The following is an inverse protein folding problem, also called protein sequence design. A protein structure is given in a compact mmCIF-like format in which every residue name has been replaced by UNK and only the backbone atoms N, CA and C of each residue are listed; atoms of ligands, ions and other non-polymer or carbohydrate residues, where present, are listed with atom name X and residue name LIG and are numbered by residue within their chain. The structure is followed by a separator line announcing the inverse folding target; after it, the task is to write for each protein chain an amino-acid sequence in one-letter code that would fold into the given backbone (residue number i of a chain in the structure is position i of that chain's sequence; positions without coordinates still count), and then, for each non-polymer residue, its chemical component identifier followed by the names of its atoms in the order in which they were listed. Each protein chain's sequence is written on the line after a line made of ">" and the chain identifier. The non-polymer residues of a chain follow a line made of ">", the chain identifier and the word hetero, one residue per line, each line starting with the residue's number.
data_IF_299247520466
#
_entry.id   IF_299247520466
#
_cell.length_a   1.000
_cell.length_b   1.000
_cell.length_c   1.000
_cell.angle_alpha   90.00
_cell.angle_beta   90.00
_cell.angle_gamma   90.00
#
_symmetry.space_group_name_H-M   'P 1'
#
loop_
_entity.id
_entity.type
_entity.pdbx_description
1 polymer ?
#
# COMPACT_ATOMS: atom_id res chain seq x y z
N UNK A 1 4.48 -5.59 -31.52
CA UNK A 1 3.59 -5.64 -30.20
C UNK A 1 3.82 -4.81 -28.70
N UNK A 2 3.01 -3.44 -28.93
CA UNK A 2 3.93 -2.21 -28.16
C UNK A 2 3.58 -3.04 -26.23
N UNK A 3 3.92 -3.26 -25.54
CA UNK A 3 3.92 -3.61 -24.41
C UNK A 3 3.67 -2.28 -23.52
N UNK A 4 2.31 -2.00 -23.73
CA UNK A 4 2.28 -0.87 -22.58
C UNK A 4 2.04 -1.01 -21.45
N UNK A 5 3.00 0.01 -20.68
CA UNK A 5 3.20 -0.23 -19.35
C UNK A 5 2.46 0.56 -18.97
N UNK A 6 1.13 -0.28 -18.45
CA UNK A 6 -0.57 0.73 -17.90
C UNK A 6 0.03 1.12 -16.58
N UNK A 7 -0.19 2.13 -16.27
CA UNK A 7 -0.26 2.93 -14.90
C UNK A 7 -0.89 2.40 -14.26
N UNK A 8 -0.74 1.73 -13.18
CA UNK A 8 -1.01 0.65 -12.04
C UNK A 8 -1.72 1.79 -10.69
N UNK A 9 -3.44 1.62 -11.25
CA UNK A 9 -4.60 2.64 -10.58
C UNK A 9 -4.50 2.12 -9.18
N UNK A 10 -4.96 2.32 -8.26
CA UNK A 10 -5.94 2.03 -7.10
C UNK A 10 -6.76 0.82 -7.28
N UNK A 11 -7.46 0.47 -7.98
CA UNK A 11 -8.02 -0.68 -7.85
C UNK A 11 -7.04 -1.84 -8.63
N UNK A 12 -5.99 -1.44 -9.44
CA UNK A 12 -4.81 -2.86 -9.50
C UNK A 12 -4.07 -2.73 -8.40
N UNK A 13 -4.17 -2.04 -7.46
CA UNK A 13 -3.22 -2.23 -6.28
C UNK A 13 -3.89 -3.42 -5.20
N UNK A 14 -5.34 -2.81 -5.31
CA UNK A 14 -6.26 -3.27 -4.82
C UNK A 14 -6.51 -5.35 -5.42
N UNK A 15 -6.45 -5.06 -6.08
CA UNK A 15 -6.72 -6.97 -7.08
C UNK A 15 -5.10 -7.38 -6.71
N UNK A 16 -4.12 -6.92 -6.57
CA UNK A 16 -2.71 -7.38 -6.05
C UNK A 16 -2.78 -8.13 -4.65
N UNK A 17 -3.35 -6.32 -4.08
CA UNK A 17 -3.29 -7.01 -2.48
C UNK A 17 -4.26 -8.18 -2.42
N UNK A 18 -5.39 -8.47 -3.26
CA UNK A 18 -7.00 -9.48 -3.10
C UNK A 18 -5.32 -11.39 -3.49
N UNK A 19 -4.40 -11.01 -4.02
CA UNK A 19 -3.66 -12.35 -4.78
C UNK A 19 -2.94 -11.96 -3.61
N UNK A 20 -2.41 -11.01 -2.77
CA UNK A 20 -0.83 -11.71 -2.14
C UNK A 20 -1.56 -12.21 -0.98
N UNK A 21 0.41 -12.86 -0.30
CA UNK A 21 -0.34 -13.38 1.21
C UNK A 21 0.13 -12.03 1.97
N UNK A 22 -0.69 -13.00 3.12
CA UNK A 22 -0.77 -11.88 4.41
C UNK A 22 0.70 -11.30 4.90
N UNK A 23 1.49 -12.94 4.92
CA UNK A 23 3.30 -11.94 5.00
C UNK A 23 3.33 -11.27 3.96
N UNK A 24 3.14 -11.38 2.69
CA UNK A 24 3.23 -9.83 1.87
C UNK A 24 3.20 -8.92 1.64
N UNK A 25 1.72 -8.43 2.53
CA UNK A 25 0.76 -7.59 2.75
C UNK A 25 1.53 -7.16 3.82
N UNK A 26 2.09 -7.85 4.99
CA UNK A 26 2.77 -7.36 6.38
C UNK A 26 4.14 -6.66 5.64
N UNK A 27 4.89 -7.48 4.70
CA UNK A 27 5.93 -6.32 4.46
C UNK A 27 5.43 -4.91 3.54
N UNK A 28 4.74 -5.45 2.22
CA UNK A 28 4.51 -3.72 2.17
C UNK A 28 3.29 -2.72 3.11
N UNK A 29 3.03 -3.56 4.14
CA UNK A 29 2.45 -2.24 4.86
C UNK A 29 3.70 -1.51 5.69
N UNK A 30 4.78 -2.51 5.69
CA UNK A 30 5.43 -1.64 6.95
C UNK A 30 5.87 -0.70 5.70
N UNK A 31 6.64 -0.96 4.78
CA UNK A 31 6.94 -0.04 3.57
C UNK A 31 6.28 1.38 3.76
N UNK A 32 5.07 0.77 3.86
CA UNK A 32 4.05 2.38 3.76
C UNK A 32 4.35 2.81 4.82
N UNK A 33 4.05 2.63 6.26
CA UNK A 33 4.39 2.77 7.68
C UNK A 33 5.76 3.63 7.89
N UNK A 34 6.80 3.18 7.11
CA UNK A 34 8.30 4.01 7.31
C UNK A 34 8.06 5.07 6.59
N UNK A 35 7.92 5.12 5.07
CA UNK A 35 7.44 6.08 4.48
C UNK A 35 6.59 7.44 5.01
N UNK A 36 5.24 6.76 6.04
CA UNK A 36 4.54 7.66 6.19
C UNK A 36 5.50 8.47 8.15
N UNK A 37 6.55 7.76 8.31
CA UNK A 37 6.84 8.16 9.64
C UNK A 37 8.46 9.02 9.43
N UNK A 38 8.66 8.90 7.85
CA UNK A 38 9.50 9.92 6.52
C UNK A 38 8.83 11.38 6.74
N UNK A 39 7.77 11.43 6.21
CA UNK A 39 6.95 12.31 5.72
C UNK A 39 6.55 13.26 6.90
N UNK A 40 5.63 12.51 7.95
CA UNK A 40 5.63 13.22 9.32
C UNK A 40 7.10 13.43 10.16
N UNK A 41 8.10 13.05 9.83
CA UNK A 41 9.00 13.64 10.71
C UNK A 41 9.61 14.70 9.84
N UNK A 42 9.45 15.05 8.58
CA UNK A 42 9.53 16.35 7.59
C UNK A 42 8.29 17.05 7.38
N UNK A 43 7.53 17.16 8.19
CA UNK A 43 6.05 17.93 9.00
C UNK A 43 5.35 17.84 7.95
N UNK A 44 5.22 16.78 6.67
CA UNK A 44 4.27 16.29 5.96
C UNK A 44 3.38 15.43 6.46
N UNK A 45 2.29 16.05 7.41
CA UNK A 45 1.33 15.28 8.09
C UNK A 45 0.15 14.50 6.92
N UNK A 46 0.02 15.61 5.80
CA UNK A 46 -1.03 15.03 5.44
C UNK A 46 -0.28 13.92 4.26
N UNK A 47 1.21 13.98 3.75
CA UNK A 47 1.39 12.83 2.96
C UNK A 47 1.30 11.62 4.01
N UNK A 48 2.12 12.03 5.02
CA UNK A 48 2.42 10.71 6.57
C UNK A 48 0.73 9.77 6.44
N UNK A 49 -0.43 10.52 6.66
CA UNK A 49 -1.91 10.02 7.45
C UNK A 49 -1.78 9.20 5.74
N UNK A 50 -1.72 9.56 4.46
CA UNK A 50 -1.78 8.90 3.02
C UNK A 50 -1.53 7.92 3.14
N UNK A 51 -0.09 7.43 3.63
CA UNK A 51 0.42 6.62 3.71
C UNK A 51 0.18 5.43 4.79
N UNK A 52 0.12 5.88 5.85
CA UNK A 52 -0.40 4.71 7.16
C UNK A 52 -1.75 4.37 6.35
N UNK A 53 -2.92 5.13 5.53
CA UNK A 53 -3.97 4.78 5.42
C UNK A 53 -3.70 3.63 4.22
N UNK A 54 -2.74 3.62 3.33
CA UNK A 54 -2.35 2.65 2.28
C UNK A 54 -1.87 1.41 2.99
N UNK A 55 -0.96 1.30 4.22
CA UNK A 55 -0.29 0.37 4.71
C UNK A 55 -1.42 -0.01 5.39
N UNK A 56 -2.54 -0.01 6.23
CA UNK A 56 -3.55 -0.44 6.52
C UNK A 56 -4.74 -1.04 5.42
N UNK A 57 -4.77 -0.16 4.96
CA UNK A 57 -5.78 -0.61 3.29
C UNK A 57 -5.46 -2.50 3.04
N UNK A 58 -3.76 -2.56 2.55
CA UNK A 58 -2.91 -3.77 2.08
C UNK A 58 -3.14 -4.63 2.65
N UNK A 59 -3.29 -4.31 4.31
CA UNK A 59 -3.34 -5.29 5.65
C UNK A 59 -4.68 -5.80 5.36
N UNK A 60 -5.72 -5.25 5.81
CA UNK A 60 -7.67 -5.16 5.32
C UNK A 60 -7.35 -5.97 4.46
N UNK A 61 -7.25 -6.01 2.96
CA UNK A 61 -7.43 -6.78 1.64
C UNK A 61 -6.59 -7.76 1.41
N UNK A 62 -5.75 -7.90 2.22
CA UNK A 62 -4.99 -9.04 2.04
C UNK A 62 -5.03 -10.15 3.37
N UNK A 63 -5.49 -10.05 4.81
CA UNK A 63 -5.40 -10.72 5.93
C UNK A 63 -6.48 -10.29 6.86
N UNK A 64 -7.47 -9.71 5.92
CA UNK A 64 -8.87 -9.74 6.52
C UNK A 64 -10.25 -10.55 5.17
N UNK A 65 -9.83 -11.26 4.54
CA UNK A 65 -10.48 -11.74 3.75
C UNK A 65 -11.19 -12.99 4.64
N UNK A 66 -12.26 -12.80 4.99
CA UNK A 66 -13.34 -13.61 5.75
C UNK A 66 -14.25 -14.73 4.59
#
# INVERSE_FOLDING_TARGET
>A
MSNGIRKLNDTDIEGIAGGMSCETALAVAKIYYSAGDILHSLGDEAGAHQLYGKGSGVMEGACNKG
#
